data_IF_795285757610
#
_entry.id   IF_795285757610
#
_cell.length_a   1.000
_cell.length_b   1.000
_cell.length_c   1.000
_cell.angle_alpha   90.00
_cell.angle_beta   90.00
_cell.angle_gamma   90.00
#
_symmetry.space_group_name_H-M   'P 1'
#
loop_
_entity.id
_entity.type
_entity.pdbx_description
1 polymer ?
#
# COMPACT_ATOMS: atom_id res chain seq x y z
N UNK A 1 15.97 6.29 8.54
CA UNK A 1 14.92 5.73 7.73
C UNK A 1 15.21 4.60 8.09
N UNK A 2 14.46 3.28 8.23
CA UNK A 2 14.38 1.95 8.04
C UNK A 2 14.02 1.85 6.72
N UNK A 3 14.46 0.60 5.71
CA UNK A 3 13.93 0.17 4.47
C UNK A 3 12.63 -0.90 4.46
N UNK A 4 11.59 -0.65 3.54
CA UNK A 4 10.80 -1.67 3.63
C UNK A 4 11.39 -3.31 2.83
N UNK A 5 11.56 -2.62 1.87
CA UNK A 5 12.24 -3.72 0.82
C UNK A 5 13.80 -2.95 0.26
N UNK A 6 14.49 -3.53 -0.63
CA UNK A 6 15.94 -3.86 -1.19
C UNK A 6 15.80 -4.77 -2.23
N UNK A 7 16.70 -4.39 -3.01
CA UNK A 7 17.27 -5.25 -3.86
C UNK A 7 18.78 -5.14 -3.73
N UNK A 8 19.31 -6.44 -3.14
CA UNK A 8 20.83 -6.24 -2.73
C UNK A 8 21.50 -7.88 -3.55
N UNK A 9 22.86 -7.51 -3.60
CA UNK A 9 23.61 -8.94 -4.28
C UNK A 9 22.85 -10.15 -4.06
N UNK A 10 22.41 -10.40 -2.57
CA UNK A 10 22.26 -11.65 -2.46
C UNK A 10 20.53 -12.01 -2.67
N UNK A 11 19.82 -11.03 -3.36
CA UNK A 11 18.59 -11.46 -3.51
C UNK A 11 17.39 -10.19 -2.75
N UNK A 12 16.38 -10.50 -2.75
CA UNK A 12 15.00 -9.39 -2.28
C UNK A 12 15.38 -9.22 -0.90
N UNK A 13 15.84 -8.47 -0.19
CA UNK A 13 15.96 -7.95 1.20
C UNK A 13 14.30 -7.29 1.77
N UNK A 14 13.34 -7.90 2.64
CA UNK A 14 12.59 -7.05 3.19
C UNK A 14 12.18 -7.44 4.66
N UNK A 15 12.04 -6.21 5.62
CA UNK A 15 11.61 -5.94 7.06
C UNK A 15 10.40 -7.15 7.38
N UNK A 16 9.99 -8.26 8.30
CA UNK A 16 9.46 -8.62 8.13
C UNK A 16 8.28 -7.96 9.30
N UNK A 17 7.00 -7.51 8.82
CA UNK A 17 6.49 -7.06 9.07
C UNK A 17 5.25 -7.84 10.00
N UNK A 18 5.46 -9.26 10.19
CA UNK A 18 4.59 -10.11 11.07
C UNK A 18 5.34 -9.94 12.54
N UNK A 19 6.63 -9.77 12.38
CA UNK A 19 7.77 -9.70 13.50
C UNK A 19 7.32 -8.16 14.65
N UNK A 20 7.06 -6.93 13.60
CA UNK A 20 6.75 -5.71 14.68
C UNK A 20 5.37 -5.84 15.35
N UNK A 21 5.58 -5.17 16.42
CA UNK A 21 7.18 -4.13 16.59
C UNK A 21 7.73 -4.72 17.62
N UNK A 22 7.47 -5.97 17.92
CA UNK A 22 8.12 -6.60 19.15
C UNK A 22 10.00 -7.13 18.81
N UNK A 23 10.10 -7.51 17.26
CA UNK A 23 11.47 -7.85 16.51
C UNK A 23 11.57 -6.79 15.21
N UNK A 24 12.29 -5.78 15.02
CA UNK A 24 13.21 -5.68 13.52
C UNK A 24 13.80 -6.49 13.01
N UNK A 25 13.15 -7.46 12.19
CA UNK A 25 14.10 -8.51 11.35
C UNK A 25 13.85 -8.33 10.00
N UNK A 26 15.08 -8.38 9.48
CA UNK A 26 15.14 -8.37 8.25
C UNK A 26 15.36 -10.02 7.27
N UNK A 27 14.35 -10.09 6.38
CA UNK A 27 14.74 -11.51 5.33
C UNK A 27 15.32 -11.41 4.22
N UNK A 28 16.01 -11.97 3.57
CA UNK A 28 16.40 -12.07 2.01
C UNK A 28 16.24 -13.17 1.41
N UNK A 29 15.48 -12.95 0.68
CA UNK A 29 14.68 -13.86 0.04
C UNK A 29 15.46 -14.24 -1.57
N UNK A 30 15.73 -15.68 -1.88
CA UNK A 30 17.21 -15.99 -2.88
C UNK A 30 16.06 -16.57 -4.44
N UNK A 31 14.55 -16.72 -3.84
CA UNK A 31 13.83 -17.40 -4.65
C UNK A 31 12.72 -16.39 -4.81
N UNK A 32 11.76 -16.81 -6.15
CA UNK A 32 10.74 -15.59 -6.37
C UNK A 32 9.73 -16.38 -5.32
N UNK A 33 9.78 -17.77 -5.26
CA UNK A 33 8.51 -18.32 -4.43
C UNK A 33 8.65 -18.17 -2.77
N UNK A 34 10.21 -17.88 -2.75
CA UNK A 34 9.93 -17.33 -1.01
C UNK A 34 9.31 -15.71 -0.93
N UNK A 35 9.48 -14.97 -2.10
CA UNK A 35 8.97 -13.68 -2.16
C UNK A 35 7.60 -13.65 -2.46
N UNK A 36 6.81 -14.80 -3.35
CA UNK A 36 5.52 -14.97 -3.15
C UNK A 36 4.65 -15.31 -1.94
N UNK A 37 5.63 -16.19 -0.72
CA UNK A 37 4.86 -16.38 0.44
C UNK A 37 5.28 -15.69 1.59
N UNK A 38 6.42 -14.78 1.08
CA UNK A 38 6.63 -13.40 1.85
C UNK A 38 5.15 -12.26 1.73
N UNK A 39 4.53 -12.12 0.49
CA UNK A 39 3.41 -11.71 0.33
C UNK A 39 2.29 -12.27 0.61
N UNK A 40 2.39 -13.36 0.27
CA UNK A 40 0.88 -14.18 0.95
C UNK A 40 0.56 -14.16 2.11
N UNK A 41 2.33 -14.59 2.84
CA UNK A 41 1.87 -14.35 4.67
C UNK A 41 2.33 -12.93 5.02
N UNK A 42 2.04 -12.03 4.48
CA UNK A 42 2.36 -10.52 5.19
C UNK A 42 3.21 -10.22 5.50
N UNK A 43 4.23 -11.29 5.34
CA UNK A 43 5.47 -10.54 5.54
C UNK A 43 6.11 -9.04 4.78
N UNK A 44 5.53 -8.92 3.56
CA UNK A 44 5.38 -7.70 3.27
C UNK A 44 3.78 -7.40 2.53
N UNK A 45 3.24 -6.09 2.75
CA UNK A 45 1.65 -5.72 3.03
C UNK A 45 1.96 -4.15 2.23
N UNK A 46 0.46 -4.03 1.79
CA UNK A 46 0.40 -2.67 1.28
C UNK A 46 0.34 -2.70 -0.21
N UNK A 47 -0.81 -1.87 -0.75
CA UNK A 47 -0.81 -2.33 -2.25
C UNK A 47 0.85 -1.70 -3.10
N UNK A 48 1.14 -0.56 -2.85
CA UNK A 48 2.60 -0.19 -3.34
C UNK A 48 3.74 -1.11 -3.02
N UNK A 49 3.66 -1.54 -2.02
CA UNK A 49 4.64 -2.31 -1.24
C UNK A 49 4.55 -3.79 -1.97
N UNK A 50 3.30 -4.42 -2.31
CA UNK A 50 3.37 -5.62 -3.17
C UNK A 50 3.87 -5.53 -4.51
N UNK A 51 3.49 -4.36 -5.13
CA UNK A 51 3.37 -4.24 -6.55
C UNK A 51 5.01 -4.25 -6.82
N UNK A 52 5.85 -3.23 -5.55
CA UNK A 52 7.62 -3.67 -5.87
C UNK A 52 7.87 -4.74 -5.55
N UNK A 53 7.44 -5.49 -4.36
CA UNK A 53 8.00 -6.99 -4.47
C UNK A 53 7.51 -7.96 -5.65
N UNK A 54 6.47 -7.71 -5.99
CA UNK A 54 5.78 -8.87 -7.39
C UNK A 54 6.72 -8.20 -8.21
N UNK A 55 7.65 -6.79 -8.84
CA UNK A 55 8.32 -6.39 -9.65
C UNK A 55 9.78 -7.37 -9.44
N UNK A 56 9.93 -7.22 -7.71
CA UNK A 56 11.58 -7.79 -7.85
C UNK A 56 11.74 -9.53 -7.84
N UNK A 57 10.11 -10.16 -7.55
CA UNK A 57 10.15 -11.67 -7.95
C UNK A 57 10.13 -11.95 -8.61
N UNK A 58 9.57 -11.55 -9.84
CA UNK A 58 10.04 -11.63 -11.23
C UNK A 58 11.47 -11.32 -12.09
N UNK A 59 11.82 -10.21 -11.38
CA UNK A 59 13.41 -10.19 -11.81
C UNK A 59 14.51 -10.92 -11.28
N UNK A 60 14.18 -11.34 -9.53
CA UNK A 60 14.87 -12.49 -9.20
C UNK A 60 15.13 -14.04 -9.81
N UNK A 61 13.67 -13.89 -10.03
CA UNK A 61 13.51 -15.57 -10.62
C UNK A 61 13.70 -15.16 -12.15
N UNK A 62 13.41 -14.44 -13.31
CA UNK A 62 14.69 -14.42 -14.39
C UNK A 62 16.01 -14.34 -14.18
N UNK A 63 16.08 -13.61 -13.30
CA UNK A 63 17.94 -13.61 -13.00
C UNK A 63 18.64 -14.91 -13.02
N UNK A 64 17.44 -15.48 -12.03
CA UNK A 64 18.01 -17.32 -11.51
C UNK A 64 17.48 -18.13 -12.71
N UNK A 65 16.96 -17.84 -13.96
CA UNK A 65 16.62 -18.99 -15.07
C UNK A 65 17.92 -19.42 -15.70
N UNK A 66 17.71 -20.83 -15.83
CA UNK A 66 18.48 -21.50 -16.50
C UNK A 66 18.02 -21.23 -17.78
N UNK A 67 17.47 -20.85 -18.46
CA UNK A 67 16.81 -21.31 -19.74
C UNK A 67 17.73 -20.35 -20.73
N UNK A 68 17.78 -21.47 -21.92
CA UNK A 68 19.18 -20.98 -23.21
C UNK A 68 18.21 -20.53 -24.27
N UNK A 69 17.15 -20.83 -24.29
CA UNK A 69 16.65 -20.17 -25.58
C UNK A 69 14.90 -18.80 -25.22
N UNK A 70 15.51 -17.85 -25.65
CA UNK A 70 13.93 -17.27 -25.66
C UNK A 70 12.44 -17.66 -25.11
N UNK A 71 11.95 -18.64 -25.88
CA UNK A 71 10.85 -20.14 -25.25
C UNK A 71 10.88 -19.82 -24.96
N UNK A 72 11.88 -20.97 -24.03
CA UNK A 72 12.18 -21.28 -22.45
C UNK A 72 11.77 -20.58 -21.49
N UNK A 73 12.63 -18.94 -21.69
CA UNK A 73 12.78 -17.79 -20.90
C UNK A 73 11.22 -17.33 -20.58
N UNK A 74 10.83 -16.97 -21.91
CA UNK A 74 9.39 -17.01 -22.05
C UNK A 74 8.17 -17.68 -20.72
N UNK A 75 8.52 -19.45 -21.31
CA UNK A 75 7.74 -20.10 -20.47
C UNK A 75 7.89 -19.70 -19.18
N UNK A 76 9.03 -19.44 -18.54
CA UNK A 76 9.50 -19.11 -16.84
C UNK A 76 8.66 -18.34 -16.59
N UNK A 77 8.87 -17.09 -17.59
CA UNK A 77 8.21 -15.53 -16.89
C UNK A 77 7.19 -15.66 -16.73
N UNK A 78 6.04 -16.62 -17.32
CA UNK A 78 4.87 -16.91 -17.53
C UNK A 78 4.77 -17.52 -16.00
N UNK A 79 5.27 -18.75 -15.61
CA UNK A 79 5.07 -19.35 -14.61
C UNK A 79 5.22 -18.43 -12.98
N UNK A 80 6.70 -17.85 -13.38
CA UNK A 80 6.70 -17.08 -12.16
C UNK A 80 5.30 -15.99 -12.03
N UNK A 81 5.22 -14.86 -13.47
CA UNK A 81 4.06 -14.14 -13.07
C UNK A 81 3.07 -14.89 -12.61
N UNK A 82 2.57 -16.13 -12.51
CA UNK A 82 1.37 -16.63 -12.71
C UNK A 82 1.56 -16.88 -11.17
N UNK A 83 2.56 -17.02 -10.21
CA UNK A 83 2.85 -17.27 -9.39
C UNK A 83 2.75 -16.46 -8.03
N UNK A 84 3.03 -15.27 -8.57
CA UNK A 84 3.03 -13.94 -7.75
C UNK A 84 1.75 -13.04 -8.06
N UNK A 85 1.01 -13.52 -9.27
CA UNK A 85 -0.65 -13.36 -9.51
C UNK A 85 -1.40 -13.65 -8.10
N UNK A 86 -1.28 -15.19 -8.03
CA UNK A 86 -2.28 -15.77 -7.66
C UNK A 86 -1.94 -15.80 -5.89
N UNK A 87 -0.76 -14.69 -5.58
CA UNK A 87 -0.85 -14.28 -4.03
C UNK A 87 -1.91 -13.57 -3.32
N UNK A 88 -2.26 -12.39 -4.14
CA UNK A 88 -3.20 -11.56 -3.76
C UNK A 88 -4.13 -11.09 -5.21
N UNK A 89 -4.88 -12.03 -5.20
CA UNK A 89 -5.99 -11.23 -6.44
C UNK A 89 -6.77 -10.66 -6.92
N UNK A 90 -6.70 -9.33 -5.43
CA UNK A 90 -7.78 -8.35 -5.34
C UNK A 90 -6.27 -7.10 -5.27
N UNK A 91 -5.71 -7.62 -5.41
CA UNK A 91 -4.59 -5.93 -5.04
C UNK A 91 -4.25 -5.73 -6.30
N UNK A 92 -4.54 -4.49 -6.97
CA UNK A 92 -4.29 -3.57 -8.13
C UNK A 92 -2.91 -3.67 -8.27
N UNK A 93 -2.13 -2.91 -7.53
CA UNK A 93 -1.00 -2.89 -8.01
C UNK A 93 -0.02 -3.76 -8.38
N UNK A 94 -0.28 -5.42 -7.76
CA UNK A 94 0.10 -6.27 -7.85
C UNK A 94 0.06 -6.57 -9.49
N UNK A 95 -1.48 -6.38 -10.05
CA UNK A 95 -1.01 -6.47 -11.51
C UNK A 95 -0.82 -5.72 -11.96
N UNK A 96 -0.79 -4.30 -11.61
CA UNK A 96 -0.15 -3.07 -12.62
C UNK A 96 1.73 -3.30 -12.56
N UNK A 97 2.11 -3.62 -11.73
CA UNK A 97 3.74 -4.38 -11.58
C UNK A 97 3.93 -5.23 -12.64
N UNK A 98 3.39 -6.44 -12.42
CA UNK A 98 3.26 -8.04 -13.52
C UNK A 98 3.14 -7.15 -14.83
N UNK A 99 2.40 -6.33 -15.52
CA UNK A 99 2.18 -5.89 -16.60
C UNK A 99 3.15 -4.90 -17.17
N UNK A 100 3.46 -4.26 -16.27
CA UNK A 100 4.88 -3.33 -16.57
C UNK A 100 5.94 -4.21 -16.49
N UNK A 101 6.22 -5.07 -16.13
CA UNK A 101 7.61 -5.70 -16.27
C UNK A 101 7.39 -6.85 -17.10
N UNK A 102 6.17 -7.46 -17.77
CA UNK A 102 6.09 -8.09 -18.81
C UNK A 102 6.09 -7.29 -19.87
N UNK A 103 5.68 -6.09 -20.25
CA UNK A 103 6.14 -5.09 -20.85
C UNK A 103 7.73 -5.11 -21.39
N UNK A 104 8.42 -5.15 -19.92
CA UNK A 104 9.58 -4.52 -20.20
C UNK A 104 10.42 -6.11 -21.11
N UNK A 105 9.67 -6.95 -20.63
CA UNK A 105 10.41 -8.47 -21.21
C UNK A 105 10.42 -8.68 -22.13
N UNK A 106 9.20 -8.05 -22.58
CA UNK A 106 8.94 -8.43 -24.31
C UNK A 106 9.53 -7.51 -24.98
N UNK A 107 9.55 -6.41 -24.44
CA UNK A 107 10.87 -5.03 -25.37
C UNK A 107 11.93 -5.44 -25.83
N UNK A 108 12.19 -6.03 -24.33
CA UNK A 108 14.10 -6.40 -24.15
C UNK A 108 14.41 -7.67 -25.42
N UNK A 109 13.27 -8.67 -25.30
CA UNK A 109 13.42 -9.89 -26.61
C UNK A 109 13.09 -9.42 -27.98
N UNK A 110 12.83 -8.53 -28.23
CA UNK A 110 12.74 -7.93 -29.72
C UNK A 110 13.60 -7.55 -30.41
N UNK A 111 14.36 -6.91 -30.03
CA UNK A 111 16.06 -5.81 -30.20
C UNK A 111 17.17 -6.55 -30.24
N UNK A 112 17.26 -7.71 -30.80
CA UNK A 112 18.78 -8.37 -30.48
C UNK A 112 18.83 -10.06 -31.45
N UNK A 113 20.08 -9.99 -31.65
CA UNK A 113 20.48 -10.75 -33.28
C UNK A 113 20.92 -12.13 -32.93
N UNK A 114 20.96 -12.57 -31.51
CA UNK A 114 21.12 -14.12 -30.92
C UNK A 114 20.59 -13.97 -28.82
N UNK A 115 20.66 -15.66 -29.61
CA UNK A 115 19.59 -15.73 -27.64
C UNK A 115 20.28 -15.15 -26.96
N UNK A 116 21.82 -15.73 -26.93
CA UNK A 116 22.29 -15.22 -25.68
C UNK A 116 22.47 -13.65 -25.09
N UNK A 117 22.36 -13.02 -26.28
CA UNK A 117 21.92 -11.30 -26.06
C UNK A 117 21.00 -10.88 -25.41
N UNK A 118 19.74 -11.60 -26.38
CA UNK A 118 18.26 -11.67 -25.62
C UNK A 118 17.88 -11.62 -24.27
N UNK A 119 18.43 -12.90 -23.87
CA UNK A 119 18.42 -13.75 -22.65
C UNK A 119 19.16 -12.86 -21.67
N UNK A 120 20.42 -12.33 -22.26
CA UNK A 120 21.61 -11.12 -21.07
C UNK A 120 20.46 -9.99 -20.44
N UNK A 121 20.03 -9.61 -22.17
CA UNK A 121 19.28 -7.79 -22.06
C UNK A 121 18.12 -8.14 -20.80
N UNK A 122 17.35 -9.72 -21.17
CA UNK A 122 15.90 -9.01 -20.53
C UNK A 122 16.17 -9.52 -19.20
N UNK A 123 17.43 -10.55 -18.33
CA UNK A 123 17.69 -9.81 -17.29
C UNK A 123 18.06 -8.98 -16.29
N UNK A 124 18.95 -8.31 -17.57
CA UNK A 124 19.49 -6.67 -16.87
C UNK A 124 18.43 -5.57 -16.85
N UNK A 125 17.13 -5.66 -17.77
CA UNK A 125 16.53 -4.65 -18.71
C UNK A 125 15.47 -5.03 -16.67
N UNK A 126 14.78 -6.26 -16.72
CA UNK A 126 13.81 -6.76 -15.50
C UNK A 126 14.28 -6.30 -14.01
N UNK A 127 15.75 -6.53 -13.73
CA UNK A 127 16.46 -5.95 -13.10
C UNK A 127 16.52 -4.71 -12.61
N UNK A 128 16.93 -4.18 -13.78
CA UNK A 128 16.82 -2.48 -13.36
C UNK A 128 15.08 -1.80 -13.74
N UNK A 129 14.28 -2.82 -14.15
CA UNK A 129 13.30 -2.19 -14.15
C UNK A 129 12.35 -2.15 -12.82
N UNK A 130 12.54 -3.15 -12.00
CA UNK A 130 12.28 -4.07 -10.84
C UNK A 130 12.52 -2.49 -9.79
N UNK A 131 14.46 -2.22 -9.83
CA UNK A 131 14.82 -0.94 -9.44
C UNK A 131 14.48 0.32 -9.37
N UNK A 132 14.12 0.22 -10.58
CA UNK A 132 13.02 1.80 -11.06
C UNK A 132 11.62 1.96 -10.70
N UNK A 133 10.99 0.92 -10.45
CA UNK A 133 9.52 0.96 -9.77
C UNK A 133 9.89 1.37 -8.26
N UNK A 134 10.61 0.60 -7.56
CA UNK A 134 10.83 1.00 -6.15
C UNK A 134 11.36 2.67 -6.05
N UNK A 135 12.25 3.21 -6.54
CA UNK A 135 12.91 4.48 -6.80
C UNK A 135 11.27 5.52 -7.36
N UNK A 136 10.98 5.40 -8.16
CA UNK A 136 9.37 5.63 -8.70
C UNK A 136 8.47 5.96 -7.39
N UNK A 137 8.07 4.66 -6.79
CA UNK A 137 7.14 4.81 -5.85
C UNK A 137 7.79 5.71 -4.54
N UNK A 138 8.90 5.67 -4.43
CA UNK A 138 9.12 6.30 -3.25
C UNK A 138 9.46 7.86 -3.50
N UNK A 139 9.72 8.11 -5.01
CA UNK A 139 9.26 9.30 -5.68
C UNK A 139 7.88 10.00 -5.34
N UNK A 140 6.94 9.33 -5.64
CA UNK A 140 6.15 9.11 -6.12
C UNK A 140 5.29 9.74 -4.67
N UNK A 141 5.40 8.90 -3.55
CA UNK A 141 5.11 9.07 -1.98
C UNK A 141 5.92 10.60 -1.70
N UNK A 142 6.71 11.00 -1.88
CA UNK A 142 7.54 12.20 -1.56
C UNK A 142 6.77 13.51 -2.20
N UNK A 143 6.54 13.36 -3.26
CA UNK A 143 5.51 14.31 -3.77
C UNK A 143 4.22 14.42 -3.51
N UNK A 144 2.98 12.95 -3.55
CA UNK A 144 2.24 13.43 -2.60
C UNK A 144 2.27 13.84 -1.31
N UNK A 145 3.48 13.74 -0.67
CA UNK A 145 3.30 14.45 1.03
C UNK A 145 3.58 15.72 0.54
N UNK A 146 4.22 16.26 0.00
CA UNK A 146 4.05 17.63 -0.39
C UNK A 146 2.80 18.26 -0.53
N UNK A 147 2.26 17.90 -1.79
CA UNK A 147 0.61 17.93 -1.72
C UNK A 147 -0.10 18.27 -0.92
N UNK A 148 -0.41 17.01 0.07
CA UNK A 148 -0.78 16.54 1.23
C UNK A 148 -0.68 17.72 2.40
N UNK A 149 0.74 17.96 2.37
CA UNK A 149 1.02 18.64 3.62
C UNK A 149 0.78 20.04 3.75
N UNK A 150 0.18 20.56 2.64
CA UNK A 150 -0.69 21.88 2.28
C UNK A 150 -2.08 22.07 3.46
N UNK A 151 -2.59 21.02 3.23
CA UNK A 151 -3.69 20.36 3.60
C UNK A 151 -3.71 20.11 5.36
N UNK A 152 -2.54 19.47 5.96
CA UNK A 152 -2.65 19.27 7.12
C UNK A 152 -2.79 21.13 7.99
N UNK A 153 -3.41 20.88 9.20
CA UNK A 153 -3.17 21.75 9.77
C UNK A 153 -2.01 22.52 10.37
N UNK A 154 -1.47 23.04 11.19
CA UNK A 154 -0.11 24.35 11.43
C UNK A 154 -0.29 23.78 12.66
N UNK A 155 -0.76 23.41 13.62
CA UNK A 155 -0.95 22.70 14.79
C UNK A 155 -2.08 21.53 15.07
N UNK A 156 -2.03 20.71 15.69
CA UNK A 156 -2.96 19.90 16.61
C UNK A 156 -3.03 18.09 16.26
N UNK A 157 -4.10 17.42 16.19
CA UNK A 157 -3.90 16.14 16.03
C UNK A 157 -4.95 15.34 14.74
N UNK A 158 -3.57 14.65 14.44
CA UNK A 158 -4.48 14.33 13.24
C UNK A 158 -5.09 12.73 13.66
N UNK A 159 -5.84 11.90 12.97
CA UNK A 159 -6.10 11.00 13.07
C UNK A 159 -5.91 9.90 11.80
N UNK A 160 -5.34 9.00 11.63
CA UNK A 160 -5.12 7.92 10.89
C UNK A 160 -5.85 6.69 11.27
N UNK A 161 -6.27 6.05 10.43
CA UNK A 161 -6.72 4.54 10.31
C UNK A 161 -6.22 3.72 9.77
N UNK A 162 -5.70 2.19 10.08
CA UNK A 162 -4.43 1.31 9.60
C UNK A 162 -3.23 1.55 9.09
N UNK A 163 -2.46 1.21 8.31
CA UNK A 163 -0.90 1.35 8.26
C UNK A 163 -0.89 1.76 6.77
N UNK A 164 -0.68 3.08 6.36
CA UNK A 164 -0.33 3.54 4.77
C UNK A 164 0.98 4.37 5.28
N UNK A 165 1.87 3.77 5.49
CA UNK A 165 3.19 4.40 5.81
C UNK A 165 4.27 3.86 4.69
N UNK A 166 5.42 4.09 5.85
CA UNK A 166 6.67 3.66 4.82
C UNK A 166 6.43 1.43 4.40
N UNK A 167 6.16 1.03 5.92
CA UNK A 167 5.96 -0.27 5.35
C UNK A 167 4.70 -0.91 4.48
N UNK A 168 4.32 0.21 4.41
CA UNK A 168 2.88 0.14 2.92
C UNK A 168 3.25 0.22 1.75
N UNK A 169 4.47 0.81 1.12
CA UNK A 169 5.11 1.93 0.42
C UNK A 169 6.32 0.68 -0.03
N UNK A 170 7.02 1.20 -1.39
CA UNK A 170 8.73 1.14 -1.15
C UNK A 170 9.45 2.03 -0.01
N UNK A 171 9.09 2.67 0.37
CA UNK A 171 9.24 3.80 1.56
C UNK A 171 8.55 5.09 1.50
N UNK A 172 8.49 5.66 2.08
CA UNK A 172 8.17 7.23 2.77
C UNK A 172 6.28 7.00 3.38
N UNK A 173 5.72 6.66 2.73
CA UNK A 173 4.03 6.22 2.57
C UNK A 173 3.32 7.21 2.21
N UNK A 174 2.38 6.63 1.83
CA UNK A 174 1.19 7.75 1.52
C UNK A 174 0.61 8.70 2.56
N UNK A 175 -0.13 8.22 3.68
CA UNK A 175 -1.16 9.07 4.24
C UNK A 175 0.32 9.39 5.56
N UNK A 176 0.78 8.16 5.62
CA UNK A 176 1.84 8.94 6.95
C UNK A 176 3.05 10.01 6.25
N UNK A 177 2.86 9.67 4.74
CA UNK A 177 4.30 10.29 4.12
C UNK A 177 3.38 12.04 4.40
N UNK A 178 2.54 12.31 3.91
CA UNK A 178 1.42 13.20 4.36
C UNK A 178 2.14 14.21 5.56
N UNK A 179 2.04 12.97 6.34
CA UNK A 179 2.34 13.54 7.99
C UNK A 179 3.86 13.95 8.29
N UNK A 180 4.40 13.35 7.52
CA UNK A 180 5.90 13.36 7.52
C UNK A 180 6.19 14.77 6.72
N UNK A 181 5.57 14.65 5.78
CA UNK A 181 5.87 16.11 4.97
C UNK A 181 5.56 17.09 5.45
N UNK A 182 3.92 17.32 6.31
CA UNK A 182 3.71 18.27 7.02
C UNK A 182 4.91 18.83 8.41
N UNK A 183 5.30 17.75 8.99
CA UNK A 183 5.98 18.08 10.30
C UNK A 183 7.41 18.47 9.63
N UNK A 184 7.98 18.01 8.54
CA UNK A 184 9.32 18.34 8.18
C UNK A 184 8.76 19.66 7.91
N UNK A 185 7.51 20.28 7.18
CA UNK A 185 7.52 21.64 7.17
C UNK A 185 7.46 22.30 8.38
N UNK A 186 7.85 21.93 9.44
CA UNK A 186 7.38 22.86 10.90
C UNK A 186 5.88 22.84 11.46
N UNK A 187 5.02 22.05 11.26
CA UNK A 187 4.03 22.29 11.23
C UNK A 187 3.71 21.09 12.71
N UNK A 188 3.48 21.14 13.95
CA UNK A 188 3.21 21.01 15.22
C UNK A 188 2.20 19.81 15.30
N UNK A 189 2.39 18.76 13.99
CA UNK A 189 0.88 17.41 14.66
C UNK A 189 1.46 16.40 15.65
N UNK A 190 0.36 15.74 16.35
CA UNK A 190 0.46 14.75 16.80
C UNK A 190 -0.52 13.82 16.17
N UNK A 191 -0.39 12.54 15.99
CA UNK A 191 -1.12 11.28 15.53
C UNK A 191 -2.27 10.76 16.36
N UNK A 192 -3.21 10.76 16.07
CA UNK A 192 -3.55 9.29 16.98
C UNK A 192 -3.92 8.27 15.77
N UNK A 193 -3.84 7.21 16.00
CA UNK A 193 -3.97 5.59 15.44
C UNK A 193 -4.56 4.94 15.69
N UNK A 194 -5.58 4.77 15.07
CA UNK A 194 -6.88 3.59 15.45
C UNK A 194 -5.39 2.33 15.12
N UNK A 195 -6.05 1.61 16.22
CA UNK A 195 -5.68 -0.05 16.53
C UNK A 195 -5.31 -0.75 15.17
N UNK A 196 -6.90 -0.54 14.57
CA UNK A 196 -7.32 -1.04 13.12
C UNK A 196 -7.21 -2.61 13.74
N UNK A 197 -8.84 -2.87 14.43
CA UNK A 197 -8.82 -4.25 14.29
C UNK A 197 -9.53 -4.94 12.97
N UNK A 198 -9.10 -6.16 12.30
CA UNK A 198 -8.77 -7.51 13.30
C UNK A 198 -7.69 -7.50 13.39
N UNK A 199 -6.47 -6.92 12.49
CA UNK A 199 -5.44 -7.54 12.55
C UNK A 199 -4.23 -6.76 13.20
N UNK A 200 -4.39 -5.18 13.39
CA UNK A 200 -4.19 -4.46 14.47
C UNK A 200 -2.31 -3.31 13.33
N UNK A 201 -3.00 -3.20 12.22
CA UNK A 201 -1.87 -2.64 11.35
C UNK A 201 -1.11 -1.09 11.98
N UNK A 202 -2.95 -0.19 12.62
CA UNK A 202 -2.41 1.04 13.28
C UNK A 202 -1.54 0.66 14.47
N UNK A 203 -1.88 -0.06 15.34
CA UNK A 203 -1.09 -0.15 16.59
C UNK A 203 0.26 -1.16 16.54
N UNK A 204 0.50 -1.98 15.67
CA UNK A 204 1.29 -2.93 16.03
C UNK A 204 2.53 -1.83 14.36
N UNK A 205 2.18 -1.34 13.62
CA UNK A 205 2.84 -0.75 12.03
C UNK A 205 2.40 0.78 12.31
N UNK A 206 1.54 1.61 12.12
CA UNK A 206 1.73 2.68 12.02
C UNK A 206 2.47 3.66 13.24
N UNK A 207 2.09 2.92 14.51
CA UNK A 207 2.72 3.73 15.73
C UNK A 207 4.30 3.30 15.70
N UNK A 208 4.62 2.18 15.34
CA UNK A 208 5.92 1.78 15.19
C UNK A 208 6.64 2.37 14.11
N UNK A 209 6.31 2.87 13.09
CA UNK A 209 6.70 3.68 12.20
C UNK A 209 6.88 5.51 12.22
N UNK A 210 5.95 5.87 13.25
CA UNK A 210 5.87 6.99 13.55
C UNK A 210 6.49 7.28 14.69
N UNK A 211 6.28 5.98 15.12
CA UNK A 211 7.84 6.26 17.17
C UNK A 211 9.13 6.62 16.19
N UNK A 212 9.77 5.37 15.60
CA UNK A 212 10.73 5.57 14.72
C UNK A 212 10.97 6.87 14.40
N UNK A 213 10.33 7.87 13.30
CA UNK A 213 10.32 9.30 13.47
C UNK A 213 10.06 9.92 14.22
N UNK A 214 9.80 9.78 15.17
CA UNK A 214 10.38 10.67 16.61
C UNK A 214 9.03 11.56 16.41
N UNK A 215 7.52 11.28 15.96
CA UNK A 215 6.35 11.91 15.94
C UNK A 215 5.38 11.39 16.63
N UNK A 216 4.55 12.39 17.25
CA UNK A 216 4.41 11.91 18.10
C UNK A 216 3.26 11.24 18.04
N UNK A 217 2.67 10.24 18.83
CA UNK A 217 2.05 8.99 18.23
C UNK A 217 0.77 8.31 19.45
N UNK A 218 -0.06 8.51 19.86
CA UNK A 218 -1.16 7.67 20.63
C UNK A 218 -1.89 6.83 19.44
N UNK A 219 -2.19 5.30 20.04
CA UNK A 219 -2.94 4.76 19.82
C UNK A 219 -3.90 4.72 20.41
N UNK A 220 -5.38 4.84 19.88
CA UNK A 220 -6.90 4.45 20.33
C UNK A 220 -7.21 3.32 19.74
N UNK A 221 -8.29 2.66 20.16
CA UNK A 221 -9.18 1.80 19.60
C UNK A 221 -10.26 2.18 18.83
N UNK A 222 -10.58 1.76 17.80
CA UNK A 222 -11.20 2.38 16.56
C UNK A 222 -12.52 2.69 16.91
N UNK A 223 -13.39 1.91 18.18
CA UNK A 223 -14.23 3.15 18.94
C UNK A 223 -14.10 3.94 19.17
N UNK A 224 -13.33 4.87 19.33
CA UNK A 224 -12.93 6.01 20.55
C UNK A 224 -12.44 7.05 19.52
N UNK A 225 -12.73 6.50 18.25
CA UNK A 225 -12.61 7.92 17.16
C UNK A 225 -13.55 9.01 17.05
N UNK A 226 -14.62 8.32 17.43
CA UNK A 226 -15.96 9.72 17.53
C UNK A 226 -16.06 10.21 18.84
N UNK A 227 -15.72 9.65 19.46
CA UNK A 227 -15.47 9.86 21.03
C UNK A 227 -14.51 11.50 21.26
N UNK A 228 -13.05 11.40 20.53
CA UNK A 228 -12.27 12.34 20.55
C UNK A 228 -12.87 13.21 19.49
N UNK A 229 -13.38 12.97 17.95
CA UNK A 229 -13.56 14.23 17.51
C UNK A 229 -15.09 15.01 17.95
N UNK A 230 -15.37 14.52 18.70
CA UNK A 230 -17.13 14.95 19.51
C UNK A 230 -16.41 15.86 20.49
N UNK A 231 -15.27 15.53 21.26
CA UNK A 231 -14.68 16.40 21.79
C UNK A 231 -13.63 17.92 21.20
N UNK A 232 -13.66 17.63 19.99
CA UNK A 232 -12.72 18.89 19.44
C UNK A 232 -11.24 18.38 19.14
N UNK A 233 -10.97 17.02 19.64
CA UNK A 233 -9.05 17.02 19.68
C UNK A 233 -8.49 16.14 18.56
N UNK A 234 -9.62 16.23 17.58
CA UNK A 234 -8.86 15.56 16.02
C UNK A 234 -9.52 16.79 15.48
N UNK A 235 -8.40 17.57 14.45
CA UNK A 235 -8.14 18.52 13.25
C UNK A 235 -8.68 17.90 12.31
N UNK A 236 -7.95 16.98 12.03
CA UNK A 236 -8.29 16.25 9.94
C UNK A 236 -7.70 14.86 10.62
N UNK A 237 -8.70 13.81 9.42
CA UNK A 237 -8.36 12.62 9.06
C UNK A 237 -7.61 12.68 7.88
N UNK A 238 -6.98 11.48 7.41
CA UNK A 238 -5.92 11.05 6.41
C UNK A 238 -5.29 9.88 6.91
N UNK A 239 -6.12 9.11 5.62
CA UNK A 239 -5.87 7.47 5.19
C UNK A 239 -5.53 7.50 3.73
N UNK A 240 -4.81 6.45 3.69
CA UNK A 240 -4.78 5.52 2.08
C UNK A 240 -5.47 4.83 1.66
N UNK A 241 -5.48 4.23 0.63
CA UNK A 241 -6.47 3.67 -0.31
C UNK A 241 -6.09 2.26 -0.72
N UNK A 242 -6.89 1.48 -0.58
CA UNK A 242 -6.16 -0.36 -1.52
C UNK A 242 -7.21 0.41 -2.58
N UNK A 243 -8.10 1.36 -3.41
CA UNK A 243 -8.50 0.75 -4.39
C UNK A 243 -9.11 2.49 -4.38
N UNK A 244 -9.23 2.80 -5.72
CA UNK A 244 -10.33 3.73 -5.66
C UNK A 244 -11.06 4.46 -7.02
N UNK A 245 -12.61 4.30 -6.66
CA UNK A 245 -13.39 3.97 -8.23
C UNK A 245 -13.34 5.58 -9.01
N UNK A 246 -13.71 5.45 -10.20
CA UNK A 246 -13.56 7.13 -11.25
C UNK A 246 -14.28 8.38 -10.49
N UNK A 247 -15.50 7.86 -10.01
CA UNK A 247 -16.32 8.91 -9.18
C UNK A 247 -15.51 9.24 -7.42
N UNK A 248 -14.16 8.27 -7.45
CA UNK A 248 -13.77 8.83 -6.25
C UNK A 248 -14.04 8.40 -4.89
N UNK A 249 -15.07 7.44 -5.39
CA UNK A 249 -15.36 6.19 -4.12
C UNK A 249 -14.25 5.44 -3.53
N UNK A 250 -13.82 5.27 -2.33
CA UNK A 250 -12.62 4.93 -1.50
C UNK A 250 -13.09 3.90 -1.48
N UNK A 251 -12.20 2.54 -1.74
CA UNK A 251 -12.05 0.88 -0.69
C UNK A 251 -10.41 1.36 0.02
N UNK A 252 -10.61 1.00 1.58
CA UNK A 252 -9.72 0.96 1.93
C UNK A 252 -9.57 0.01 3.14
N UNK A 253 -9.33 -0.12 4.15
CA UNK A 253 -8.89 -0.90 5.53
C UNK A 253 -10.57 -1.20 6.40
N UNK A 254 -10.84 -1.74 6.55
CA UNK A 254 -12.41 -1.91 7.40
C UNK A 254 -12.42 -1.00 8.35
N UNK A 255 -13.53 -0.46 8.84
CA UNK A 255 -13.90 0.51 9.87
C UNK A 255 -13.36 2.28 8.86
N UNK A 256 -12.94 2.39 7.83
CA UNK A 256 -12.64 3.73 7.23
C UNK A 256 -13.72 4.25 7.03
N UNK A 257 -14.83 3.77 6.41
CA UNK A 257 -16.05 4.36 6.19
C UNK A 257 -16.69 4.41 7.28
N UNK A 258 -16.53 4.11 8.43
CA UNK A 258 -16.70 4.66 9.74
C UNK A 258 -16.53 5.57 10.43
N UNK A 259 -15.01 5.68 10.26
CA UNK A 259 -14.34 6.72 10.52
C UNK A 259 -14.81 8.37 9.78
N UNK A 260 -15.40 8.17 8.27
CA UNK A 260 -15.35 8.96 7.12
C UNK A 260 -16.56 9.30 7.77
N UNK A 261 -17.51 8.71 8.07
CA UNK A 261 -19.03 9.38 8.70
C UNK A 261 -19.19 10.01 9.86
N UNK A 262 -17.98 9.60 10.68
CA UNK A 262 -17.86 10.33 12.10
C UNK A 262 -17.51 11.74 12.16
N UNK A 263 -16.53 11.56 10.91
CA UNK A 263 -15.90 13.21 10.57
C UNK A 263 -16.21 14.14 9.93
N UNK A 264 -17.09 13.75 8.98
CA UNK A 264 -18.32 14.23 8.26
C UNK A 264 -19.51 14.90 9.74
N UNK A 265 -20.15 14.04 10.48
CA UNK A 265 -20.59 14.46 11.29
C UNK A 265 -20.12 15.61 12.68
N UNK A 266 -18.92 15.71 12.84
CA UNK A 266 -17.80 16.71 13.33
C UNK A 266 -17.29 17.66 12.73
N UNK A 267 -18.13 17.89 11.30
CA UNK A 267 -17.29 18.52 10.78
C UNK A 267 -15.51 18.22 10.59
N UNK A 268 -15.38 17.02 10.34
CA UNK A 268 -13.90 17.30 10.70
C UNK A 268 -13.29 16.74 8.95
N UNK A 269 -12.40 17.49 8.36
CA UNK A 269 -11.84 16.93 6.68
C UNK A 269 -11.22 15.90 6.55
N UNK A 270 -11.67 14.94 6.23
CA UNK A 270 -11.56 13.40 5.61
C UNK A 270 -10.39 13.60 4.64
N UNK A 271 -9.33 13.06 4.37
CA UNK A 271 -8.53 12.79 3.41
C UNK A 271 -8.19 11.82 3.13
N UNK A 272 -7.93 11.44 1.51
CA UNK A 272 -7.56 9.63 1.35
C UNK A 272 -6.01 10.36 0.43
N UNK A 273 -5.04 9.55 0.50
CA UNK A 273 -3.66 9.88 -0.01
C UNK A 273 -3.42 8.15 -0.50
N UNK A 274 -3.15 8.16 -1.78
CA UNK A 274 -2.67 7.45 -2.32
C UNK A 274 -2.74 8.04 -4.07
N UNK A 275 -1.65 7.14 -4.69
CA UNK A 275 -1.22 7.26 -6.05
C UNK A 275 -1.95 6.77 -7.13
N UNK A 276 -1.78 7.67 -8.11
CA UNK A 276 -2.61 7.13 -9.33
C UNK A 276 -2.70 5.76 -9.94
N UNK A 277 -1.77 5.42 -9.38
CA UNK A 277 -1.97 3.69 -9.63
C UNK A 277 -2.37 2.88 -8.85
N UNK A 278 -3.37 3.61 -8.11
CA UNK A 278 -4.21 2.97 -6.94
C UNK A 278 -6.17 3.68 -7.27
N UNK A 279 -6.13 4.36 -8.45
CA UNK A 279 -7.08 4.69 -9.05
C UNK A 279 -7.38 4.04 -10.08
N UNK A 280 -8.62 3.27 -10.09
CA UNK A 280 -8.84 2.08 -11.20
C UNK A 280 -10.58 3.00 -11.98
N UNK A 281 -9.83 3.63 -12.99
CA UNK A 281 -10.57 4.74 -14.05
C UNK A 281 -11.75 3.76 -14.70
N UNK A 282 -11.50 2.64 -15.05
CA UNK A 282 -12.54 1.21 -15.48
C UNK A 282 -14.06 1.08 -14.56
N UNK A 283 -13.38 1.30 -12.87
CA UNK A 283 -14.90 1.66 -12.50
C UNK A 283 -15.92 2.23 -12.08
N UNK A 284 -16.78 2.69 -12.41
CA UNK A 284 -17.85 3.66 -12.09
C UNK A 284 -17.97 4.43 -10.92
N UNK A 285 -18.00 3.08 -10.09
CA UNK A 285 -18.44 3.66 -8.48
C UNK A 285 -17.72 2.18 -7.46
N UNK A 286 -17.73 2.90 -6.18
CA UNK A 286 -17.44 1.92 -5.65
C UNK A 286 -17.94 0.61 -5.08
N UNK A 287 -19.12 0.79 -5.50
CA UNK A 287 -20.13 -0.88 -5.32
C UNK A 287 -19.80 -1.75 -6.49
N UNK A 288 -18.59 -1.39 -7.35
CA UNK A 288 -17.75 -2.17 -8.66
C UNK A 288 -16.72 -2.85 -8.09
N UNK A 289 -16.35 -2.40 -6.74
CA UNK A 289 -15.21 -2.53 -6.09
C UNK A 289 -14.98 -4.34 -5.30
N UNK A 290 -14.44 -5.19 -5.81
CA UNK A 290 -14.46 -6.46 -5.58
C UNK A 290 -14.09 -6.48 -3.55
N UNK A 291 -14.82 -6.50 -3.02
CA UNK A 291 -14.18 -6.96 -1.24
C UNK A 291 -13.34 -8.01 -1.25
N UNK A 292 -12.30 -8.45 -0.11
CA UNK A 292 -11.88 -9.43 -0.11
C UNK A 292 -12.54 -10.25 1.24
N UNK A 293 -13.18 -11.25 1.50
CA UNK A 293 -13.59 -12.16 2.51
C UNK A 293 -12.32 -12.77 2.80
N UNK A 294 -12.01 -13.02 4.54
CA UNK A 294 -10.81 -13.13 4.80
C UNK A 294 -10.88 -14.21 6.03
N UNK A 295 -10.34 -15.15 6.70
CA UNK A 295 -9.90 -15.74 7.49
C UNK A 295 -10.50 -15.53 8.49
N UNK A 296 -11.53 -16.00 8.68
CA UNK A 296 -12.44 -15.69 10.31
C UNK A 296 -11.82 -15.94 11.98
N UNK A 297 -10.68 -16.20 11.36
CA UNK A 297 -9.90 -16.43 12.38
C UNK A 297 -8.87 -15.43 12.94
N UNK A 298 -9.02 -14.25 12.22
CA UNK A 298 -8.10 -13.10 12.12
C UNK A 298 -9.18 -12.02 13.01
N UNK A 299 -10.04 -12.16 12.93
CA UNK A 299 -11.58 -11.80 14.36
C UNK A 299 -11.61 -12.38 15.20
N UNK A 300 -11.77 -13.88 15.55
CA UNK A 300 -11.93 -14.97 16.72
C UNK A 300 -10.48 -14.81 17.30
N UNK A 301 -9.11 -14.55 16.68
CA UNK A 301 -7.89 -14.74 17.63
C UNK A 301 -7.07 -13.70 17.37
N UNK A 302 -6.27 -13.11 18.39
CA UNK A 302 -5.57 -12.15 18.61
C UNK A 302 -4.18 -12.59 19.13
N UNK A 303 -3.09 -12.24 18.60
CA UNK A 303 -1.87 -12.95 18.37
C UNK A 303 -2.18 -14.16 19.29
N UNK A 304 -2.87 -15.82 18.34
CA UNK A 304 -2.77 -16.83 18.31
C UNK A 304 -4.02 -17.03 19.71
N UNK A 305 -4.37 -16.16 20.58
CA UNK A 305 -5.11 -16.66 21.21
C UNK A 305 -6.72 -16.35 21.34
N UNK A 306 -7.44 -17.22 21.25
CA UNK A 306 -8.68 -17.32 21.20
C UNK A 306 -9.73 -16.26 21.96
N UNK A 307 -10.24 -15.26 21.81
CA UNK A 307 -11.08 -14.25 21.77
C UNK A 307 -12.68 -14.66 22.15
N UNK A 308 -13.24 -15.49 21.02
CA UNK A 308 -14.49 -15.97 20.81
C UNK A 308 -14.94 -17.17 21.38
N UNK A 309 -15.81 -17.73 21.57
CA UNK A 309 -16.32 -19.49 21.69
C UNK A 309 -16.09 -19.46 19.99
N UNK A 310 -15.40 -21.09 20.15
CA UNK A 310 -15.24 -22.08 19.20
C UNK A 310 -16.48 -21.72 18.11
N UNK A 311 -17.51 -21.98 18.57
CA UNK A 311 -19.03 -22.38 18.08
C UNK A 311 -19.56 -20.74 17.29
N UNK A 312 -19.08 -20.08 17.15
CA UNK A 312 -19.53 -18.63 17.20
C UNK A 312 -18.72 -18.08 15.67
N UNK A 313 -19.71 -18.14 14.68
CA UNK A 313 -19.06 -17.56 13.89
C UNK A 313 -18.92 -16.21 13.47
N UNK A 314 -17.71 -16.14 12.68
CA UNK A 314 -17.24 -14.51 12.39
C UNK A 314 -17.13 -14.28 11.14
N UNK A 315 -17.42 -12.87 10.56
CA UNK A 315 -16.72 -12.50 8.88
C UNK A 315 -15.90 -11.30 9.50
N UNK A 316 -15.14 -11.29 8.13
CA UNK A 316 -14.19 -10.12 8.15
C UNK A 316 -14.03 -10.21 6.41
N UNK A 317 -14.84 -9.10 6.25
CA UNK A 317 -14.37 -8.23 5.01
C UNK A 317 -13.12 -7.33 5.07
N UNK A 318 -12.22 -7.27 4.10
CA UNK A 318 -11.43 -6.76 4.57
C UNK A 318 -10.97 -5.41 4.29
N UNK A 319 -12.05 -5.00 3.57
CA UNK A 319 -12.24 -3.72 3.12
C UNK A 319 -13.38 -3.28 3.73
N UNK A 320 -13.92 -1.68 3.06
CA UNK A 320 -15.55 -1.26 3.32
C UNK A 320 -15.06 0.37 2.49
N UNK A 321 -16.10 0.31 1.53
CA UNK A 321 -16.01 1.66 0.53
C UNK A 321 -16.87 2.44 1.04
N UNK A 322 -15.76 3.76 1.15
CA UNK A 322 -16.20 5.21 1.34
C UNK A 322 -16.93 5.75 0.45
N UNK A 323 -18.11 6.05 0.58
CA UNK A 323 -18.91 6.86 -1.02
C UNK A 323 -17.65 8.31 -1.05
N UNK A 324 -17.32 8.91 -2.08
CA UNK A 324 -16.59 10.12 -2.37
C UNK A 324 -17.81 11.39 -1.30
N UNK A 325 -18.86 11.15 -0.91
CA UNK A 325 -19.43 12.51 -0.57
C UNK A 325 -18.92 12.79 1.19
N UNK A 326 -18.11 11.75 1.80
CA UNK A 326 -17.43 11.63 2.84
C UNK A 326 -15.88 12.39 2.36
N UNK A 327 -15.54 12.02 1.55
CA UNK A 327 -13.83 12.45 1.61
C UNK A 327 -13.85 13.86 0.37
N UNK A 328 -12.86 14.77 1.65
CA UNK A 328 -13.14 16.43 1.44
C UNK A 328 -12.24 16.65 0.22
N UNK A 329 -11.10 15.72 0.08
CA UNK A 329 -9.89 15.63 -0.90
C UNK A 329 -8.74 14.57 -1.70
N UNK A 330 -8.79 14.06 -2.17
CA UNK A 330 -8.05 12.95 -2.78
C UNK A 330 -6.44 13.41 -3.04
N UNK A 331 -5.54 12.98 -2.34
CA UNK A 331 -4.30 13.68 -2.10
C UNK A 331 -3.21 12.67 -3.58
N UNK A 332 -2.68 13.15 -5.00
CA UNK A 332 -1.82 11.78 -5.41
C UNK A 332 -0.73 12.81 -5.75
N UNK A 333 0.54 12.14 -6.69
CA UNK A 333 1.65 12.42 -6.49
C UNK A 333 1.33 13.57 -7.79
N UNK A 334 0.33 13.78 -8.20
CA UNK A 334 0.06 14.95 -9.36
C UNK A 334 -0.78 16.15 -8.93
N UNK A 335 -0.72 16.00 -7.69
CA UNK A 335 -1.76 17.41 -7.20
C UNK A 335 -2.67 16.41 -5.82
N UNK A 336 -3.55 17.27 -5.78
CA UNK A 336 -5.07 17.38 -5.34
C UNK A 336 -6.22 17.04 -5.55
N UNK A 337 -7.29 16.32 -5.97
CA UNK A 337 -8.25 16.52 -6.33
C UNK A 337 -9.89 16.50 -5.70
N UNK A 338 -10.49 17.72 -6.21
CA UNK A 338 -11.61 17.75 -5.19
C UNK A 338 -12.94 17.26 -5.82
N UNK A 339 -14.71 17.37 -4.91
CA UNK A 339 -15.44 17.72 -5.53
C UNK A 339 -15.31 18.20 -6.56
N UNK A 340 -15.96 18.37 -7.89
CA UNK A 340 -16.87 16.78 -8.47
C UNK A 340 -15.70 16.42 -9.05
N UNK A 341 -15.34 14.86 -8.29
CA UNK A 341 -14.18 13.68 -8.55
C UNK A 341 -13.97 13.49 -9.92
N UNK A 342 -15.20 12.68 -9.98
CA UNK A 342 -14.75 12.43 -11.83
C UNK A 342 -14.77 13.39 -12.82
N UNK A 343 -14.39 14.15 -12.48
CA UNK A 343 -13.42 15.49 -13.65
C UNK A 343 -12.08 15.81 -13.07
N UNK A 344 -12.13 15.89 -11.49
CA UNK A 344 -10.66 16.29 -11.05
C UNK A 344 -9.74 15.05 -11.05
N UNK A 345 -10.66 13.90 -10.20
CA UNK A 345 -9.75 12.89 -10.76
C UNK A 345 -8.59 12.50 -12.62
N UNK A 346 -9.91 13.02 -13.37
CA UNK A 346 -9.74 12.74 -14.77
C UNK A 346 -8.57 14.18 -15.28
N UNK A 347 -8.62 14.81 -14.80
CA UNK A 347 -7.75 15.57 -14.97
C UNK A 347 -6.08 15.76 -14.63
N UNK A 348 -6.53 14.95 -13.94
CA UNK A 348 -4.62 14.24 -13.06
C UNK A 348 -4.03 13.41 -13.60
N UNK A 349 -5.02 12.63 -14.87
CA UNK A 349 -4.73 10.98 -15.87
C UNK A 349 -3.98 12.04 -16.90
N UNK A 350 -4.64 13.22 -17.28
CA UNK A 350 -4.44 14.03 -18.34
C UNK A 350 -2.91 14.93 -18.38
N UNK A 351 -2.97 15.57 -17.32
CA UNK A 351 -1.33 16.45 -17.05
C UNK A 351 -0.27 15.42 -16.77
#
# INVERSE_FOLDING_TARGET
MFKTIEWTEQGVRMIDQTRLPGEEIYRTYTDYREVAEAIRSMVIRGAPAIGVAAAMGIALGIKKSAAKTPADLRAEFEIIAETLAKTRPTAVNLFWAIKRMRAVFNNSLSCHHTDAQALSMVRVGLEEEAKRILAEDIAINVAMGRHGAELMPDAGTVLTHCNAGALATGGYGTALGVIRAAVAAGKKLRVFADETRPFLQGARLTAWELAKDRIPVTIITDSMAGHFMKQGEICAVIVGADRIASNGDTANKIGTYSVAVLAHENGIPFYVAAPLSTIDMSLASGEQIPIEERSSAEVTHLAGVAMAPADVPARHPAFDVTPQRYITAIITERGVARAPFTESLRALFAG
#
